data_IF_208104075150
#
_entry.id   IF_208104075150
#
_cell.length_a   1.000
_cell.length_b   1.000
_cell.length_c   1.000
_cell.angle_alpha   90.00
_cell.angle_beta   90.00
_cell.angle_gamma   90.00
#
_symmetry.space_group_name_H-M   'P 1'
#
loop_
_entity.id
_entity.type
_entity.pdbx_description
1 polymer ?
#
# COMPACT_ATOMS: atom_id res chain seq x y z
N UNK A 1 -10.98 -10.36 -23.48
CA UNK A 1 -11.87 -10.24 -21.92
C UNK A 1 -11.89 -8.30 -21.76
N UNK A 2 -12.56 -7.61 -21.61
CA UNK A 2 -11.98 -6.15 -20.60
C UNK A 2 -10.87 -6.89 -19.44
N UNK A 3 -10.00 -5.54 -18.93
CA UNK A 3 -9.49 -5.34 -18.24
C UNK A 3 -10.34 -5.78 -16.58
N UNK A 4 -11.36 -4.66 -16.48
CA UNK A 4 -11.96 -5.35 -15.24
C UNK A 4 -12.66 -6.51 -15.03
N UNK A 5 -12.99 -7.32 -15.75
CA UNK A 5 -13.02 -8.73 -15.73
C UNK A 5 -11.78 -9.70 -15.38
N UNK A 6 -10.50 -9.71 -16.33
CA UNK A 6 -9.58 -9.59 -16.01
C UNK A 6 -8.98 -9.71 -14.49
N UNK A 7 -9.65 -8.53 -14.04
CA UNK A 7 -9.31 -8.46 -12.69
C UNK A 7 -10.09 -9.03 -11.51
N UNK A 8 -11.60 -9.05 -11.70
CA UNK A 8 -12.30 -9.54 -11.17
C UNK A 8 -11.96 -11.37 -11.04
N UNK A 9 -11.97 -11.86 -12.08
CA UNK A 9 -10.91 -13.49 -11.98
C UNK A 9 -10.38 -13.60 -11.20
N UNK A 10 -9.12 -12.67 -11.07
CA UNK A 10 -8.16 -12.44 -10.46
C UNK A 10 -8.46 -12.57 -8.86
N UNK A 11 -8.76 -11.39 -8.29
CA UNK A 11 -9.70 -11.58 -7.52
C UNK A 11 -10.46 -12.63 -6.51
N UNK A 12 -10.76 -13.52 -7.52
CA UNK A 12 -11.37 -15.14 -7.23
C UNK A 12 -10.43 -15.53 -6.58
N UNK A 13 -9.56 -15.33 -7.82
CA UNK A 13 -8.23 -16.57 -7.77
C UNK A 13 -7.79 -16.26 -5.68
N UNK A 14 -7.35 -15.03 -5.74
CA UNK A 14 -6.74 -14.18 -4.05
C UNK A 14 -7.71 -14.57 -3.26
N UNK A 15 -9.08 -14.49 -3.66
CA UNK A 15 -9.63 -14.86 -2.00
C UNK A 15 -9.91 -16.75 -1.87
N UNK A 16 -9.78 -17.44 -2.96
CA UNK A 16 -9.66 -19.02 -2.86
C UNK A 16 -8.02 -19.07 -2.03
N UNK A 17 -6.93 -18.01 -2.71
CA UNK A 17 -5.62 -18.67 -1.80
C UNK A 17 -6.32 -18.20 -0.50
N UNK A 18 -6.62 -16.89 -0.48
CA UNK A 18 -6.55 -16.47 1.26
C UNK A 18 -7.55 -17.75 2.01
N UNK A 19 -8.54 -18.14 1.28
CA UNK A 19 -9.47 -18.95 2.15
C UNK A 19 -8.27 -20.45 2.29
N UNK A 20 -7.81 -21.18 1.55
CA UNK A 20 -7.10 -21.94 1.31
C UNK A 20 -5.99 -21.80 3.33
N UNK A 21 -5.48 -20.87 2.97
CA UNK A 21 -4.48 -20.48 4.15
C UNK A 21 -5.37 -20.08 5.44
N UNK A 22 -6.71 -20.22 5.10
CA UNK A 22 -7.69 -19.98 6.44
C UNK A 22 -7.15 -18.37 7.07
N UNK A 23 -7.35 -17.47 6.11
CA UNK A 23 -7.60 -15.76 6.36
C UNK A 23 -8.59 -15.06 5.62
N UNK A 24 -8.84 -14.05 5.88
CA UNK A 24 -9.47 -13.19 5.42
C UNK A 24 -8.90 -12.53 3.92
N UNK A 25 -9.45 -12.57 3.01
CA UNK A 25 -9.50 -12.05 1.86
C UNK A 25 -9.20 -10.67 1.90
N UNK A 26 -8.37 -9.97 1.69
CA UNK A 26 -8.77 -8.40 1.55
C UNK A 26 -8.38 -7.53 0.32
N UNK A 27 -9.24 -7.18 -0.15
CA UNK A 27 -8.95 -6.56 -1.43
C UNK A 27 -8.37 -5.28 -1.55
N UNK A 28 -6.52 -4.99 -2.10
CA UNK A 28 -6.11 -3.96 -2.74
C UNK A 28 -7.41 -2.42 -3.26
N UNK A 29 -7.74 -1.88 -3.82
CA UNK A 29 -7.97 -0.29 -4.48
C UNK A 29 -8.29 -0.96 -5.79
N UNK A 30 -8.63 -0.78 -6.67
CA UNK A 30 -8.90 -1.70 -8.00
C UNK A 30 -8.55 -0.45 -9.05
N UNK A 31 -6.99 -0.56 -10.16
CA UNK A 31 -7.00 0.46 -10.72
C UNK A 31 -8.05 0.12 -11.70
N UNK A 32 -8.46 1.35 -12.44
CA UNK A 32 -9.09 1.05 -13.79
C UNK A 32 -8.71 0.90 -15.17
N UNK A 33 -7.07 0.61 -15.15
CA UNK A 33 -6.51 0.35 -16.29
C UNK A 33 -4.51 -0.01 -16.07
N UNK A 34 -4.01 -0.39 -16.70
CA UNK A 34 -2.37 -0.72 -16.18
C UNK A 34 -1.91 0.86 -15.72
N UNK A 35 -1.17 0.78 -14.90
CA UNK A 35 -0.79 1.52 -13.99
C UNK A 35 1.06 2.12 -14.39
N UNK A 36 1.98 3.04 -13.66
CA UNK A 36 3.01 3.28 -14.77
C UNK A 36 4.01 3.21 -12.87
N UNK A 37 3.83 2.78 -11.79
CA UNK A 37 3.92 2.20 -10.61
C UNK A 37 3.10 1.34 -10.06
N UNK A 38 3.53 0.41 -9.26
CA UNK A 38 3.12 -0.60 -8.24
C UNK A 38 3.91 -0.93 -7.19
N UNK A 39 3.55 -0.45 -6.46
CA UNK A 39 4.46 -0.66 -4.83
C UNK A 39 3.61 -1.86 -3.77
N UNK A 40 4.49 -2.84 -4.23
CA UNK A 40 4.38 -4.29 -3.43
C UNK A 40 4.70 -3.76 -1.84
N UNK A 41 3.28 -4.29 -0.86
CA UNK A 41 3.55 -4.41 0.28
C UNK A 41 3.94 -6.12 0.58
N UNK A 42 3.62 -6.43 2.27
CA UNK A 42 4.30 -7.92 2.91
C UNK A 42 2.79 -8.98 2.10
N UNK A 43 2.01 -8.46 3.47
CA UNK A 43 0.45 -8.88 3.47
C UNK A 43 -0.01 -7.95 4.43
N UNK A 44 -1.38 -8.15 4.68
CA UNK A 44 -2.44 -7.05 5.62
C UNK A 44 -2.88 -7.76 6.97
N UNK A 45 -2.88 -6.91 8.10
CA UNK A 45 -3.05 -8.02 8.97
C UNK A 45 -4.44 -7.29 9.27
N UNK A 46 -5.22 -8.16 10.10
CA UNK A 46 -6.40 -8.12 10.55
C UNK A 46 -6.45 -6.36 11.31
N UNK A 47 -5.33 -6.25 12.24
CA UNK A 47 -5.22 -5.15 13.23
C UNK A 47 -6.08 -4.69 13.86
N UNK A 48 -6.14 -3.50 14.15
CA UNK A 48 -7.66 -2.20 14.49
C UNK A 48 -8.96 -2.87 13.51
N UNK A 49 -9.02 -2.72 12.31
CA UNK A 49 -10.00 -2.54 11.53
C UNK A 49 -10.77 -3.53 11.55
N UNK A 50 -10.70 -4.98 11.50
CA UNK A 50 -11.52 -5.99 12.65
C UNK A 50 -11.24 -6.71 13.05
N UNK A 51 -11.93 -7.62 14.15
CA UNK A 51 -11.75 -8.20 15.27
C UNK A 51 -12.50 -9.98 14.74
N UNK A 52 -13.35 -9.81 13.95
CA UNK A 52 -14.14 -11.63 12.97
C UNK A 52 -14.06 -11.11 11.70
N UNK A 53 -13.77 -12.25 11.36
CA UNK A 53 -14.18 -12.56 9.79
C UNK A 53 -15.42 -12.00 9.13
N UNK A 54 -16.58 -12.39 10.00
CA UNK A 54 -17.91 -11.65 9.76
C UNK A 54 -17.83 -10.19 9.56
N UNK A 55 -16.79 -9.34 10.65
CA UNK A 55 -16.98 -8.15 10.49
C UNK A 55 -16.08 -7.49 9.63
N UNK A 56 -14.80 -8.25 9.14
CA UNK A 56 -14.16 -7.99 7.92
C UNK A 56 -15.24 -8.04 7.16
N UNK A 57 -15.92 -8.79 6.75
CA UNK A 57 -16.77 -8.84 5.38
C UNK A 57 -17.23 -8.09 5.43
N UNK A 58 -17.97 -7.60 6.21
CA UNK A 58 -19.10 -6.53 6.11
C UNK A 58 -18.43 -5.29 5.89
N UNK A 59 -17.09 -4.60 6.42
CA UNK A 59 -16.34 -3.63 6.37
C UNK A 59 -15.95 -3.54 4.42
N UNK A 60 -15.29 -4.91 3.61
CA UNK A 60 -14.84 -4.72 2.70
C UNK A 60 -16.02 -4.94 1.61
N UNK A 61 -17.35 -5.33 2.01
CA UNK A 61 -18.33 -5.14 1.10
C UNK A 61 -18.64 -3.41 1.42
N UNK A 62 -18.89 -2.92 2.32
CA UNK A 62 -19.05 -1.41 2.77
C UNK A 62 -17.98 -0.85 1.57
N UNK A 63 -16.73 -1.17 1.02
CA UNK A 63 -15.82 -0.49 0.06
C UNK A 63 -14.09 -0.51 1.05
N UNK A 64 -14.31 -1.16 2.40
CA UNK A 64 -12.83 -1.08 3.10
C UNK A 64 -11.79 -1.62 1.75
N UNK A 65 -10.84 -1.88 2.01
CA UNK A 65 -9.52 -1.34 1.16
C UNK A 65 -8.34 -2.07 1.99
N UNK A 66 -7.19 -2.45 1.43
CA UNK A 66 -6.36 -2.32 2.00
C UNK A 66 -5.51 -0.78 1.63
N UNK A 67 -4.79 -0.30 2.56
CA UNK A 67 -4.22 0.62 2.54
C UNK A 67 -5.31 1.83 2.80
N UNK A 68 -5.62 1.76 3.87
CA UNK A 68 -6.74 2.49 3.78
C UNK A 68 -7.30 3.12 5.43
N UNK A 69 -6.76 2.55 6.32
CA UNK A 69 -6.74 2.36 7.73
C UNK A 69 -6.32 3.60 8.48
N UNK A 70 -4.75 3.72 8.46
CA UNK A 70 -3.46 4.12 9.04
C UNK A 70 -3.52 5.58 8.25
N UNK A 71 -2.95 7.07 9.14
CA UNK A 71 -2.50 8.38 8.49
C UNK A 71 -1.13 7.53 7.76
N UNK A 72 -0.71 6.76 7.77
CA UNK A 72 1.06 6.03 7.10
C UNK A 72 0.27 5.42 6.30
N UNK A 73 -0.64 4.48 5.33
CA UNK A 73 -1.26 4.35 4.73
C UNK A 73 -1.82 5.74 3.33
N UNK A 74 -2.46 6.57 4.23
CA UNK A 74 -2.34 8.12 3.83
C UNK A 74 -1.90 8.64 3.18
N UNK A 75 0.06 8.56 4.11
CA UNK A 75 1.00 9.40 3.63
C UNK A 75 1.41 8.63 2.31
N UNK A 76 1.79 7.60 2.37
CA UNK A 76 2.36 6.76 1.33
C UNK A 76 1.55 6.41 -0.16
N UNK A 77 -0.11 6.86 0.15
CA UNK A 77 -0.51 7.46 -0.92
C UNK A 77 -0.64 8.92 -1.11
N UNK A 78 -0.43 9.89 0.03
CA UNK A 78 -0.11 11.33 -0.39
C UNK A 78 1.49 11.19 -1.63
N UNK A 79 2.54 10.52 -1.18
CA UNK A 79 3.66 10.64 -1.63
C UNK A 79 3.50 10.18 -2.67
N UNK A 80 3.02 9.06 -2.91
CA UNK A 80 2.69 8.61 -4.45
C UNK A 80 2.28 9.33 -5.49
N UNK A 81 0.94 10.38 -4.90
CA UNK A 81 0.48 10.93 -6.02
C UNK A 81 1.02 11.90 -6.40
N UNK A 82 1.34 12.89 -5.40
CA UNK A 82 2.31 14.15 -5.38
C UNK A 82 4.16 14.34 -6.17
N UNK A 83 4.64 13.07 -5.58
CA UNK A 83 6.11 12.69 -5.88
C UNK A 83 6.35 11.50 -7.09
N UNK A 84 5.43 10.88 -6.68
CA UNK A 84 5.94 9.57 -8.16
C UNK A 84 5.28 9.70 -9.23
N UNK A 85 3.88 10.13 -9.48
CA UNK A 85 3.30 10.31 -10.27
C UNK A 85 3.37 11.48 -11.41
N UNK A 86 3.28 11.54 -12.39
CA UNK A 86 3.10 12.83 -13.03
C UNK A 86 1.47 13.08 -13.65
N UNK A 87 1.03 14.16 -13.92
CA UNK A 87 -0.68 14.33 -14.20
C UNK A 87 -1.54 13.06 -14.97
N UNK A 88 -0.95 12.71 -15.70
CA UNK A 88 -1.31 11.57 -16.55
C UNK A 88 -0.45 10.14 -16.15
N UNK A 89 0.05 10.06 -15.54
CA UNK A 89 0.42 8.96 -14.61
C UNK A 89 -0.27 8.19 -13.52
N UNK A 90 -0.33 7.03 -13.02
CA UNK A 90 -1.34 6.44 -12.06
C UNK A 90 -0.34 5.12 -11.45
N UNK A 91 -0.72 4.66 -10.02
CA UNK A 91 -0.12 4.35 -9.35
C UNK A 91 -1.00 2.27 -8.80
N UNK A 92 -0.54 1.78 -8.41
CA UNK A 92 -1.21 0.68 -8.04
C UNK A 92 -0.55 0.00 -6.05
N UNK A 93 -1.06 0.03 -5.17
CA UNK A 93 -0.70 -0.35 -4.17
C UNK A 93 -1.05 -2.10 -3.56
N UNK A 94 -0.20 -2.90 -3.51
CA UNK A 94 -0.79 -4.29 -3.67
C UNK A 94 0.45 -4.78 -2.88
N UNK A 95 0.22 -6.40 -2.34
CA UNK A 95 1.15 -6.92 -1.55
C UNK A 95 1.51 -8.38 -2.15
N UNK A 96 2.48 -8.82 -1.51
CA UNK A 96 3.52 -10.05 -1.87
C UNK A 96 1.67 -11.51 -1.13
N UNK A 97 0.99 -11.11 -0.38
CA UNK A 97 -0.23 -11.93 -0.41
C UNK A 97 -1.59 -11.09 0.50
N UNK A 98 -2.30 -11.67 0.08
CA UNK A 98 -3.81 -10.57 0.26
C UNK A 98 -4.33 -11.19 1.20
N UNK A 99 -3.93 -12.16 2.10
CA UNK A 99 -4.83 -12.74 3.07
C UNK A 99 -4.21 -11.83 4.35
N UNK A 100 -5.28 -11.50 4.73
CA UNK A 100 -5.25 -10.47 6.14
C UNK A 100 -5.39 -11.51 7.24
N UNK A 101 -4.81 -11.22 8.42
CA UNK A 101 -4.79 -12.33 9.89
C UNK A 101 -3.83 -11.62 10.94
N UNK A 102 -3.62 -12.10 11.92
CA UNK A 102 -3.22 -11.53 13.02
C UNK A 102 -1.94 -11.56 12.77
N UNK A 103 -1.31 -10.88 13.47
CA UNK A 103 0.29 -10.68 13.83
C UNK A 103 0.95 -12.17 13.74
N UNK A 104 0.59 -12.92 15.19
CA UNK A 104 1.03 -13.97 15.44
C UNK A 104 0.99 -15.21 14.28
N UNK A 105 -0.02 -15.03 13.58
CA UNK A 105 -0.22 -16.30 12.78
C UNK A 105 0.69 -15.48 11.28
N UNK A 106 0.99 -14.46 11.33
CA UNK A 106 1.45 -13.75 10.08
C UNK A 106 3.59 -14.27 10.23
N UNK A 107 3.84 -14.83 11.37
CA UNK A 107 5.21 -15.45 11.79
C UNK A 107 5.14 -16.86 11.37
N UNK A 108 4.17 -17.03 11.42
CA UNK A 108 3.80 -18.73 11.20
C UNK A 108 4.20 -19.12 10.02
N UNK A 109 5.28 -20.15 8.75
CA UNK A 109 5.18 -20.28 7.71
C UNK A 109 5.04 -18.96 6.69
N UNK A 110 5.49 -17.50 7.12
CA UNK A 110 5.39 -16.69 5.49
C UNK A 110 6.37 -16.84 4.57
N UNK A 111 7.41 -17.57 4.49
CA UNK A 111 8.28 -18.09 3.29
C UNK A 111 7.45 -18.97 2.29
N UNK A 112 6.74 -20.88 2.96
CA UNK A 112 6.03 -20.48 2.30
C UNK A 112 4.55 -20.33 1.86
N UNK A 113 4.29 -19.88 2.63
CA UNK A 113 2.62 -18.92 2.00
C UNK A 113 3.47 -18.12 0.94
N UNK A 114 4.36 -16.84 1.09
CA UNK A 114 4.70 -16.16 -0.29
C UNK A 114 5.33 -16.88 -1.62
N UNK A 115 5.56 -18.03 -1.62
CA UNK A 115 5.83 -18.90 -2.22
C UNK A 115 4.82 -19.29 -3.34
N UNK A 116 3.48 -19.39 -2.51
CA UNK A 116 2.20 -20.16 -2.98
C UNK A 116 1.46 -18.60 -3.56
N UNK A 117 1.97 -16.99 -2.95
CA UNK A 117 1.49 -16.39 -3.45
C UNK A 117 1.93 -15.78 -5.16
N UNK A 118 3.31 -16.08 -4.84
CA UNK A 118 4.42 -15.63 -5.96
C UNK A 118 3.67 -15.83 -7.09
N UNK A 119 2.98 -16.67 -7.55
CA UNK A 119 2.55 -17.26 -8.67
C UNK A 119 1.50 -15.60 -9.25
N UNK A 120 0.40 -15.60 -8.26
CA UNK A 120 -0.88 -14.34 -8.44
C UNK A 120 -0.15 -13.49 -8.30
N UNK A 121 0.66 -13.22 -7.59
CA UNK A 121 1.29 -11.69 -7.87
C UNK A 121 2.16 -11.45 -9.26
N UNK A 122 2.37 -12.66 -9.60
CA UNK A 122 3.24 -12.45 -10.88
C UNK A 122 2.02 -12.57 -12.53
N UNK A 123 1.14 -12.88 -12.05
CA UNK A 123 -0.49 -12.61 -12.86
C UNK A 123 -0.45 -11.29 -12.66
N UNK A 124 -0.86 -10.65 -11.37
CA UNK A 124 -1.36 -9.28 -11.28
C UNK A 124 -0.30 -8.37 -11.79
N UNK A 125 0.73 -8.88 -11.82
CA UNK A 125 1.79 -7.48 -12.72
C UNK A 125 2.14 -7.45 -13.39
N UNK A 126 1.92 -8.80 -14.03
CA UNK A 126 1.47 -8.52 -15.97
C UNK A 126 0.01 -8.06 -16.21
N UNK A 127 -1.06 -8.28 -15.56
CA UNK A 127 -2.21 -7.48 -15.77
C UNK A 127 -2.31 -5.55 -15.54
N UNK A 128 -1.69 -5.76 -14.67
CA UNK A 128 -1.62 -3.99 -14.05
C UNK A 128 -0.52 -3.31 -14.40
N UNK A 129 0.94 -3.83 -14.47
CA UNK A 129 2.03 -3.00 -14.75
C UNK A 129 2.08 -2.45 -16.29
N UNK A 130 2.13 -1.62 -16.85
CA UNK A 130 2.68 -0.95 -17.92
C UNK A 130 3.93 -1.71 -18.26
N UNK A 131 4.80 -1.62 -19.71
CA UNK A 131 6.00 -2.00 -20.24
C UNK A 131 6.98 -0.42 -19.18
N UNK A 132 7.67 -0.91 -18.41
CA UNK A 132 8.56 -0.12 -17.82
C UNK A 132 7.88 0.37 -16.72
N UNK A 133 6.89 -0.02 -16.26
CA UNK A 133 6.19 0.88 -14.64
C UNK A 133 7.81 0.21 -13.70
N UNK A 134 7.37 1.02 -12.75
CA UNK A 134 8.47 1.10 -11.18
C UNK A 134 7.57 0.41 -10.73
N UNK A 135 8.49 -0.70 -10.39
CA UNK A 135 8.38 -1.64 -9.23
C UNK A 135 8.81 -1.36 -8.10
N UNK A 136 8.26 -1.15 -6.89
CA UNK A 136 8.56 -0.79 -5.78
C UNK A 136 8.62 -1.63 -4.38
N UNK A 137 8.96 -1.93 -3.93
CA UNK A 137 9.18 -2.71 -2.84
C UNK A 137 8.89 -2.18 -1.35
N UNK A 138 7.52 -1.78 -0.36
CA UNK A 138 7.95 -1.45 0.64
C UNK A 138 8.48 -2.23 1.49
N UNK A 139 9.54 -1.81 1.90
CA UNK A 139 10.60 -2.36 3.18
C UNK A 139 11.58 -3.61 2.87
N UNK A 140 12.86 -3.72 3.05
CA UNK A 140 13.93 -4.78 2.74
C UNK A 140 13.25 -6.06 2.24
N UNK A 141 12.52 -6.76 3.09
CA UNK A 141 12.06 -7.56 3.05
C UNK A 141 11.41 -8.67 2.00
N UNK A 142 10.55 -7.23 1.46
CA UNK A 142 9.78 -7.51 0.48
C UNK A 142 10.47 -7.70 -0.90
N UNK A 143 11.58 -6.28 -0.86
CA UNK A 143 12.60 -6.55 -1.97
C UNK A 143 13.57 -7.84 -2.34
N UNK A 144 14.09 -8.12 -1.04
CA UNK A 144 14.70 -9.37 -0.80
C UNK A 144 14.17 -10.47 -1.54
N UNK A 145 12.61 -11.31 -0.86
CA UNK A 145 11.71 -11.43 -1.36
C UNK A 145 12.00 -11.78 -3.25
N UNK A 146 11.16 -10.85 -3.37
CA UNK A 146 11.02 -10.49 -4.92
C UNK A 146 12.33 -10.76 -6.00
N UNK A 147 13.38 -10.05 -5.42
CA UNK A 147 14.96 -10.92 -5.87
C UNK A 147 15.21 -11.90 -6.09
N UNK A 148 15.00 -13.01 -5.05
CA UNK A 148 14.71 -14.25 -4.44
C UNK A 148 13.73 -15.24 -4.99
N UNK A 149 13.23 -14.27 -5.81
CA UNK A 149 11.84 -15.64 -6.12
C UNK A 149 11.58 -15.15 -7.57
N UNK A 150 13.20 -14.88 -8.38
CA UNK A 150 13.22 -14.54 -9.18
C UNK A 150 12.49 -13.40 -10.52
N UNK A 151 11.95 -12.39 -9.74
CA UNK A 151 11.78 -11.57 -10.62
C UNK A 151 12.34 -10.81 -11.36
N UNK A 152 11.75 -10.53 -12.70
CA UNK A 152 12.80 -10.62 -13.71
C UNK A 152 12.43 -8.88 -13.99
N UNK A 153 12.05 -8.44 -13.02
CA UNK A 153 12.23 -6.28 -13.15
C UNK A 153 12.80 -6.00 -12.26
N UNK A 154 13.59 -5.08 -12.15
CA UNK A 154 14.18 -4.00 -11.41
C UNK A 154 13.52 -3.66 -10.04
N UNK A 155 13.62 -3.73 -8.64
CA UNK A 155 12.70 -3.51 -7.88
C UNK A 155 13.47 -2.35 -7.01
N UNK A 156 12.92 -1.48 -6.68
CA UNK A 156 13.22 0.36 -6.25
C UNK A 156 12.95 0.01 -4.36
N UNK A 157 13.44 -0.25 -3.63
CA UNK A 157 13.21 -0.43 -2.36
C UNK A 157 12.81 1.31 -1.49
N UNK A 158 11.89 0.83 -0.61
CA UNK A 158 11.33 2.40 0.16
C UNK A 158 11.19 2.00 1.34
N UNK A 159 11.29 2.68 2.43
CA UNK A 159 11.33 2.33 3.44
C UNK A 159 9.99 2.08 3.91
N UNK A 160 9.92 0.80 5.29
CA UNK A 160 8.52 0.11 5.85
C UNK A 160 7.96 1.18 6.53
N UNK A 161 6.85 1.72 6.67
CA UNK A 161 6.00 2.73 7.68
C UNK A 161 5.64 2.10 9.03
N UNK A 162 6.18 1.26 9.57
CA UNK A 162 5.92 0.32 10.70
C UNK A 162 6.76 1.55 11.88
N UNK A 163 6.19 1.92 12.72
CA UNK A 163 6.75 3.07 14.23
C UNK A 163 7.98 2.28 14.27
N UNK A 164 8.74 1.04 14.31
CA UNK A 164 9.78 1.24 15.11
C UNK A 164 10.52 1.37 13.94
N UNK A 165 10.37 1.95 13.24
CA UNK A 165 11.66 2.61 11.80
C UNK A 165 11.73 3.38 12.27
N UNK A 166 11.81 3.72 13.42
CA UNK A 166 11.86 5.43 14.12
C UNK A 166 13.37 5.90 13.82
N UNK A 167 14.11 5.40 14.22
CA UNK A 167 15.80 5.12 14.13
C UNK A 167 16.11 5.56 12.69
N UNK A 168 15.64 4.66 11.57
CA UNK A 168 15.86 4.40 10.28
C UNK A 168 15.43 5.39 9.76
N UNK A 169 14.38 6.22 10.17
CA UNK A 169 13.91 7.68 9.96
C UNK A 169 14.62 8.74 10.13
N UNK A 170 15.33 8.77 11.10
CA UNK A 170 16.49 9.39 11.87
C UNK A 170 17.11 9.65 11.03
N UNK A 171 17.84 8.53 10.61
CA UNK A 171 18.82 8.14 10.17
C UNK A 171 19.22 8.58 8.27
N UNK A 172 18.05 8.34 7.90
CA UNK A 172 17.64 9.11 6.70
C UNK A 172 17.73 10.75 6.20
N UNK A 173 17.15 10.92 7.66
CA UNK A 173 16.98 12.90 7.20
C UNK A 173 18.46 13.61 7.61
N UNK A 174 19.13 12.22 8.27
CA UNK A 174 21.01 13.32 8.38
C UNK A 174 21.83 13.51 7.28
N UNK A 175 21.83 15.06 7.51
CA UNK A 175 22.25 15.62 6.45
C UNK A 175 21.48 15.81 5.40
N UNK A 176 20.10 15.94 5.31
CA UNK A 176 19.06 16.57 4.64
C UNK A 176 18.09 17.63 5.66
N UNK A 177 18.56 17.75 6.17
CA UNK A 177 18.22 18.57 7.52
C UNK A 177 17.51 20.13 7.76
N UNK A 178 17.92 20.74 6.48
CA UNK A 178 17.55 21.57 5.64
C UNK A 178 16.02 21.49 5.09
N UNK A 179 16.39 20.79 3.99
CA UNK A 179 15.30 20.15 3.16
C UNK A 179 14.25 19.79 3.80
N UNK A 180 14.67 18.74 4.92
CA UNK A 180 13.34 18.56 6.02
C UNK A 180 12.29 19.42 6.39
N UNK A 181 13.00 20.43 7.00
CA UNK A 181 12.22 21.52 7.74
C UNK A 181 11.47 22.48 6.47
N UNK A 182 11.95 22.62 5.35
CA UNK A 182 11.48 23.41 4.37
C UNK A 182 10.06 22.65 4.16
N UNK A 183 10.28 20.95 3.64
CA UNK A 183 9.38 20.21 3.26
C UNK A 183 8.04 20.16 4.48
N UNK A 184 8.49 20.22 5.54
CA UNK A 184 7.72 19.52 7.18
C UNK A 184 7.14 21.47 7.65
N UNK A 185 7.61 21.83 7.17
CA UNK A 185 6.79 23.58 6.89
C UNK A 185 5.69 23.37 5.67
N UNK A 186 5.85 22.96 4.94
CA UNK A 186 4.78 22.68 3.82
C UNK A 186 3.47 21.46 4.05
N UNK A 187 3.90 20.59 4.54
CA UNK A 187 3.59 19.13 4.54
C UNK A 187 1.81 19.83 5.62
N UNK A 188 0.75 19.37 5.05
CA UNK A 188 -0.07 19.79 6.29
C UNK A 188 -1.18 18.45 5.78
N UNK A 189 -1.56 17.92 7.44
CA UNK A 189 -2.40 16.70 7.64
C UNK A 189 -3.74 16.81 6.47
N UNK A 190 -4.39 18.54 6.02
CA UNK A 190 -5.50 18.99 5.02
C UNK A 190 -4.74 18.23 3.76
N UNK A 191 -3.28 18.47 3.22
CA UNK A 191 -3.55 17.94 2.55
C UNK A 191 -3.12 16.43 1.86
N UNK A 192 -3.03 15.80 2.84
CA UNK A 192 -3.52 14.08 3.22
C UNK A 192 -4.44 13.65 2.93
N UNK A 193 -5.52 14.18 3.84
CA UNK A 193 -7.03 14.44 3.46
C UNK A 193 -7.59 14.60 2.17
N UNK A 194 -7.56 15.45 1.56
CA UNK A 194 -7.74 16.03 0.46
C UNK A 194 -6.81 14.43 -0.53
N UNK A 195 -5.89 14.02 -0.60
CA UNK A 195 -5.49 12.88 -1.04
C UNK A 195 -6.54 11.26 -1.04
N UNK A 196 -6.86 11.26 -0.01
CA UNK A 196 -7.53 10.61 0.85
C UNK A 196 -9.14 10.42 0.35
N UNK A 197 -9.74 11.89 -0.27
CA UNK A 197 -10.91 11.71 -0.02
C UNK A 197 -11.22 11.27 -1.77
N UNK A 198 -10.33 11.94 -2.27
CA UNK A 198 -10.17 11.89 -3.70
C UNK A 198 -10.09 10.54 -4.23
N UNK A 199 -9.46 9.37 -3.30
CA UNK A 199 -8.91 8.06 -3.37
C UNK A 199 -10.40 7.41 -3.19
N UNK A 200 -10.65 7.57 -1.95
CA UNK A 200 -11.75 6.91 -1.91
C UNK A 200 -13.33 7.01 -3.02
N UNK A 201 -13.26 8.22 -2.99
CA UNK A 201 -13.96 8.69 -4.34
C UNK A 201 -14.03 7.75 -5.67
N UNK A 202 -12.57 7.83 -6.36
CA UNK A 202 -12.23 7.27 -7.08
C UNK A 202 -12.36 5.80 -7.14
N UNK A 203 -12.69 5.03 -6.20
CA UNK A 203 -13.28 3.64 -5.83
C UNK A 203 -14.17 3.42 -5.43
N UNK A 204 -15.02 4.22 -5.56
CA UNK A 204 -16.74 4.50 -5.24
C UNK A 204 -16.52 3.76 -3.66
N UNK A 205 -15.75 4.33 -2.52
CA UNK A 205 -15.85 3.73 -1.13
C UNK A 205 -17.22 4.44 -0.77
N UNK A 206 -18.12 3.68 -0.01
CA UNK A 206 -19.36 4.23 0.37
C UNK A 206 -19.39 5.51 1.40
N UNK A 207 -19.99 5.94 1.33
CA UNK A 207 -20.19 7.58 2.04
C UNK A 207 -19.77 7.67 3.39
N UNK A 208 -20.60 6.33 4.21
CA UNK A 208 -20.54 6.60 5.85
C UNK A 208 -19.01 5.72 5.77
N UNK A 209 -18.39 4.96 5.11
CA UNK A 209 -17.18 4.43 5.76
C UNK A 209 -16.34 5.81 5.33
N UNK A 210 -16.03 6.17 4.04
CA UNK A 210 -15.23 7.33 3.68
C UNK A 210 -15.64 9.00 5.24
N UNK A 211 -16.94 8.91 5.17
CA UNK A 211 -16.82 10.25 6.21
C UNK A 211 -16.36 9.53 7.68
N UNK A 212 -16.39 8.42 8.33
CA UNK A 212 -15.99 7.36 9.22
C UNK A 212 -14.34 7.95 8.96
N UNK A 213 -13.42 6.84 8.00
CA UNK A 213 -11.86 7.15 7.66
C UNK A 213 -11.23 8.69 7.66
N UNK A 214 -11.94 9.77 6.75
CA UNK A 214 -11.73 11.23 6.91
C UNK A 214 -11.41 11.44 8.44
N UNK A 215 -12.60 11.20 9.02
CA UNK A 215 -12.49 11.65 10.94
C UNK A 215 -11.46 10.70 11.68
N UNK A 216 -11.57 9.61 11.47
CA UNK A 216 -10.15 9.56 11.93
C UNK A 216 -8.72 10.04 11.80
N UNK A 217 -9.01 10.07 10.21
CA UNK A 217 -8.11 10.64 9.60
C UNK A 217 -7.39 12.09 10.60
N UNK A 218 -8.38 12.98 10.52
CA UNK A 218 -8.48 14.74 10.85
C UNK A 218 -8.27 14.44 12.42
N UNK A 219 -8.21 13.56 13.21
CA UNK A 219 -8.03 13.39 14.40
C UNK A 219 -6.37 13.10 14.70
N UNK A 220 -5.91 12.31 13.64
CA UNK A 220 -4.35 12.14 13.66
C UNK A 220 -3.85 13.36 13.58
N UNK A 221 -2.55 12.77 14.37
CA UNK A 221 -1.82 13.97 14.36
C UNK A 221 -0.48 13.52 13.55
N UNK A 222 0.06 15.22 12.86
CA UNK A 222 1.04 14.45 11.54
C UNK A 222 2.33 14.76 12.66
N UNK A 223 2.94 14.01 13.49
CA UNK A 223 3.99 13.70 14.13
C UNK A 223 5.16 14.05 13.70
N UNK A 224 6.55 14.19 13.94
CA UNK A 224 7.54 14.42 13.61
C UNK A 224 7.96 13.45 13.00
N UNK A 225 7.78 11.90 13.30
CA UNK A 225 8.36 10.94 12.51
C UNK A 225 7.57 10.39 11.37
N UNK A 226 5.73 11.18 11.26
CA UNK A 226 5.49 11.58 10.15
C UNK A 226 5.13 11.88 9.02
N UNK A 227 5.85 13.44 9.41
CA UNK A 227 6.43 14.54 8.75
C UNK A 227 7.80 13.44 7.98
N UNK A 228 8.51 12.94 8.71
CA UNK A 228 10.19 12.04 8.25
C UNK A 228 9.62 11.51 7.39
N UNK A 229 8.75 10.22 7.56
CA UNK A 229 7.93 9.22 6.47
C UNK A 229 7.08 9.97 5.63
N UNK A 230 7.17 10.97 5.14
CA UNK A 230 6.31 11.29 4.01
C UNK A 230 7.59 11.93 3.11
N UNK A 231 8.64 12.76 3.86
CA UNK A 231 9.97 13.62 3.00
C UNK A 231 10.40 12.30 2.86
N UNK A 232 10.96 11.21 3.35
CA UNK A 232 11.36 10.23 2.88
C UNK A 232 11.10 9.73 1.51
N UNK A 233 9.98 9.26 1.61
CA UNK A 233 8.94 8.86 0.46
C UNK A 233 9.15 9.96 -0.93
N UNK A 234 8.81 11.11 -0.42
CA UNK A 234 8.42 12.38 -1.43
C UNK A 234 10.47 12.16 -1.99
N UNK A 235 11.50 12.21 -1.37
CA UNK A 235 12.44 12.33 -2.23
C UNK A 235 12.87 11.11 -2.59
N UNK A 236 12.36 9.86 -2.15
CA UNK A 236 13.22 8.78 -3.37
C UNK A 236 12.02 8.59 -4.66
N UNK A 237 11.12 9.31 -4.23
CA UNK A 237 9.91 9.20 -5.98
C UNK A 237 10.66 9.78 -6.29
N UNK A 238 10.93 11.51 -6.08
CA UNK A 238 11.01 12.65 -6.73
C UNK A 238 12.46 11.50 -8.12
N UNK A 239 13.07 10.93 -7.59
CA UNK A 239 14.35 10.37 -8.09
C UNK A 239 13.96 9.16 -9.25
N UNK A 240 12.71 9.01 -9.45
CA UNK A 240 12.19 7.83 -9.98
C UNK A 240 11.90 8.44 -11.84
N UNK A 241 12.22 9.90 -11.47
CA UNK A 241 11.85 10.54 -12.66
C UNK A 241 13.27 10.93 -13.90
#
# INVERSE_FOLDING_TARGET
MSFATRIRDLEQKFAAAAAVDGDVYLPNFTPSGPVDAVLIGMEPSLGWWAHTPAEAAQKIAAGFRNFMYSPEDFILHYAARRFLCSADETYHITDISKGAMTVEKAHIDRRVRYARWTVLLDEELRLIAKPGAHIIGIGRDVCSFLERSGFDREVTSIMHYSAQASPARNAAVRGQEAEFRAFSERLSMQAVVDVAEDIMRENSVSVAMSTETIARLRKAKLSESRKKLAFIYSTVFAKLH
#
